data_IF_693207389671
#
_entry.id   IF_693207389671
#
_cell.length_a   1.000
_cell.length_b   1.000
_cell.length_c   1.000
_cell.angle_alpha   90.00
_cell.angle_beta   90.00
_cell.angle_gamma   90.00
#
_symmetry.space_group_name_H-M   'P 1'
#
loop_
_entity.id
_entity.type
_entity.pdbx_description
1 polymer ?
#
# COMPACT_ATOMS: atom_id res chain seq x y z
N UNK A 1 -1.04 -10.30 19.59
CA UNK A 1 -0.84 -9.77 18.17
C UNK A 1 -1.61 -8.35 18.00
N UNK A 2 -0.88 -7.56 17.88
CA UNK A 2 0.15 -6.42 18.09
C UNK A 2 -0.40 -4.93 18.74
N UNK A 3 0.33 -4.48 19.43
CA UNK A 3 -0.06 -3.04 19.22
C UNK A 3 0.49 -2.25 18.49
N UNK A 4 0.35 -1.59 17.93
CA UNK A 4 0.29 -0.57 16.96
C UNK A 4 0.50 0.52 17.60
N UNK A 5 1.62 0.72 17.77
CA UNK A 5 1.91 2.44 18.33
C UNK A 5 1.38 3.64 17.38
N UNK A 6 0.42 4.19 17.45
CA UNK A 6 -0.29 5.16 16.67
C UNK A 6 0.28 6.94 17.12
N UNK A 7 1.04 7.20 17.68
CA UNK A 7 1.44 8.33 18.19
C UNK A 7 2.75 8.27 19.05
N UNK A 8 3.58 9.25 19.09
CA UNK A 8 4.58 8.96 19.79
C UNK A 8 4.87 10.92 20.26
N UNK A 9 4.96 10.96 21.34
CA UNK A 9 4.78 12.47 21.93
C UNK A 9 6.44 12.39 22.08
N UNK A 10 7.01 13.64 21.83
CA UNK A 10 8.79 13.34 22.90
C UNK A 10 8.56 14.37 23.76
N UNK A 11 8.28 13.75 24.87
CA UNK A 11 7.98 14.75 26.06
C UNK A 11 9.76 15.30 26.58
N UNK A 12 10.19 15.62 26.35
CA UNK A 12 11.70 16.36 26.38
C UNK A 12 12.64 16.62 25.29
N UNK A 13 12.85 17.28 25.30
CA UNK A 13 13.87 17.86 24.29
C UNK A 13 15.42 17.74 24.53
N UNK A 14 15.85 16.06 23.96
CA UNK A 14 16.94 15.63 23.69
C UNK A 14 17.48 16.40 22.68
N UNK A 15 18.98 16.63 22.41
CA UNK A 15 19.32 17.30 20.90
C UNK A 15 18.80 16.74 19.73
N UNK A 16 18.50 17.78 19.15
CA UNK A 16 17.90 17.57 17.97
C UNK A 16 18.69 16.64 16.81
N UNK A 17 19.35 16.14 17.19
CA UNK A 17 19.97 14.94 16.30
C UNK A 17 19.19 13.37 16.80
N UNK A 18 18.91 13.57 18.14
CA UNK A 18 18.12 12.36 18.27
C UNK A 18 16.79 12.06 18.09
N UNK A 19 15.76 13.58 17.96
CA UNK A 19 14.39 13.86 17.51
C UNK A 19 14.34 13.28 16.34
N UNK A 20 15.34 13.77 15.03
CA UNK A 20 15.28 13.00 14.00
C UNK A 20 15.95 11.79 14.04
N UNK A 21 17.05 10.96 14.44
CA UNK A 21 16.82 9.64 14.45
C UNK A 21 15.70 9.27 15.07
N UNK A 22 14.99 9.35 15.53
CA UNK A 22 13.87 8.68 16.32
C UNK A 22 12.61 8.66 15.42
N UNK A 23 12.73 10.02 14.73
CA UNK A 23 11.65 10.12 14.15
C UNK A 23 12.16 9.52 12.53
N UNK A 24 13.05 9.12 11.82
CA UNK A 24 13.96 8.15 10.98
C UNK A 24 13.29 6.89 11.27
N UNK A 25 13.22 6.34 12.33
CA UNK A 25 13.04 5.29 12.77
C UNK A 25 11.35 4.62 13.22
N UNK A 26 10.69 5.68 13.06
CA UNK A 26 9.24 5.71 13.44
C UNK A 26 8.16 5.84 12.88
N UNK A 27 8.82 6.65 11.37
CA UNK A 27 8.31 7.03 10.03
C UNK A 27 8.95 5.88 9.55
N UNK A 28 7.90 4.95 8.62
CA UNK A 28 8.43 4.46 7.49
C UNK A 28 8.37 4.87 6.40
N UNK A 29 10.11 5.22 6.30
CA UNK A 29 10.56 5.64 4.97
C UNK A 29 9.92 5.16 3.52
N UNK A 30 9.01 5.85 3.39
CA UNK A 30 8.15 5.29 2.05
C UNK A 30 7.19 5.81 2.01
N UNK A 31 6.49 6.40 3.04
CA UNK A 31 5.02 6.90 2.72
C UNK A 31 4.92 8.23 1.79
N UNK A 32 5.81 7.97 0.67
CA UNK A 32 5.42 9.15 -0.19
C UNK A 32 3.83 9.37 -0.17
N UNK A 33 3.13 10.72 0.05
CA UNK A 33 2.70 11.24 0.08
C UNK A 33 2.20 10.93 -1.36
N UNK A 34 1.63 10.03 -2.02
CA UNK A 34 1.23 9.98 -3.46
C UNK A 34 0.11 11.05 -3.50
N UNK A 35 -0.06 12.12 -4.57
CA UNK A 35 -0.49 12.84 -4.81
C UNK A 35 -1.74 12.15 -5.45
N UNK A 36 -3.38 12.80 -5.55
CA UNK A 36 -4.30 11.98 -5.88
C UNK A 36 -4.13 11.89 -7.46
N UNK A 37 -3.67 12.22 -8.37
CA UNK A 37 -3.41 11.87 -10.09
C UNK A 37 -2.61 10.86 -10.06
N UNK A 38 -1.67 10.66 -8.72
CA UNK A 38 -0.91 9.08 -8.45
C UNK A 38 -1.32 8.16 -8.52
N UNK A 39 -2.22 8.13 -7.66
CA UNK A 39 -3.25 7.53 -6.73
C UNK A 39 -3.97 6.69 -7.65
N UNK A 40 -4.83 7.66 -8.78
CA UNK A 40 -5.49 7.48 -9.52
C UNK A 40 -4.57 6.53 -11.09
N UNK A 41 -3.49 7.22 -11.35
CA UNK A 41 -2.87 6.31 -12.30
C UNK A 41 -2.25 4.60 -11.60
N UNK A 42 -2.00 4.71 -10.24
CA UNK A 42 -1.60 3.75 -9.56
C UNK A 42 -2.77 2.29 -9.62
N UNK A 43 -3.77 3.11 -9.41
CA UNK A 43 -5.04 2.43 -9.41
C UNK A 43 -5.79 1.89 -10.74
N UNK A 44 -5.45 2.69 -11.90
CA UNK A 44 -5.75 1.75 -13.68
C UNK A 44 -4.79 1.04 -13.78
N UNK A 45 -3.36 1.09 -13.71
CA UNK A 45 -2.66 0.60 -14.25
C UNK A 45 -2.55 -1.03 -13.30
N UNK A 46 -2.91 -0.69 -11.79
CA UNK A 46 -3.15 -1.99 -10.60
C UNK A 46 -4.07 -3.09 -11.69
N UNK A 47 -5.21 -2.28 -11.69
CA UNK A 47 -6.85 -2.94 -12.57
C UNK A 47 -6.73 -3.72 -13.74
N UNK A 48 -6.05 -2.63 -14.88
CA UNK A 48 -5.50 -3.11 -16.02
C UNK A 48 -4.77 -4.61 -16.14
N UNK A 49 -3.61 -4.44 -14.64
CA UNK A 49 -3.09 -5.21 -15.04
C UNK A 49 -3.44 -6.88 -14.41
N UNK A 50 -4.17 -6.52 -13.47
CA UNK A 50 -5.39 -7.82 -12.57
C UNK A 50 -5.73 -8.16 -14.14
N UNK A 51 -6.62 -7.15 -14.83
CA UNK A 51 -7.44 -8.13 -15.85
C UNK A 51 -6.67 -8.41 -16.62
N UNK A 52 -5.54 -8.24 -17.57
CA UNK A 52 -4.66 -9.03 -18.25
C UNK A 52 -4.54 -10.48 -17.47
N UNK A 53 -4.34 -10.41 -16.01
CA UNK A 53 -4.15 -11.78 -15.75
C UNK A 53 -5.12 -12.51 -15.36
N UNK A 54 -6.36 -12.01 -15.79
CA UNK A 54 -7.88 -12.71 -15.95
C UNK A 54 -8.69 -12.79 -14.66
N UNK A 55 -7.92 -11.86 -13.88
CA UNK A 55 -8.32 -11.60 -12.60
C UNK A 55 -9.56 -10.93 -13.04
N UNK A 56 -10.98 -10.68 -12.33
CA UNK A 56 -12.45 -10.24 -12.17
C UNK A 56 -12.08 -8.80 -11.44
N UNK A 57 -11.78 -7.85 -11.84
CA UNK A 57 -11.50 -6.52 -10.59
C UNK A 57 -12.99 -5.65 -10.96
N UNK A 58 -13.40 -5.43 -9.74
CA UNK A 58 -14.62 -4.31 -10.06
C UNK A 58 -14.23 -2.64 -8.72
N UNK A 59 -14.39 -1.80 -9.31
CA UNK A 59 -14.61 -0.40 -8.63
C UNK A 59 -15.57 -0.34 -7.34
N UNK A 60 -15.09 -0.27 -6.34
CA UNK A 60 -15.87 0.10 -5.07
C UNK A 60 -15.22 1.40 -4.80
N UNK A 61 -16.19 2.56 -4.55
CA UNK A 61 -15.87 3.33 -4.27
C UNK A 61 -14.50 3.94 -4.50
N UNK A 62 -13.45 4.30 -3.53
CA UNK A 62 -11.51 4.54 -3.55
C UNK A 62 -11.39 2.87 -3.18
N UNK A 63 -11.77 1.86 -3.32
CA UNK A 63 -11.20 0.66 -2.96
C UNK A 63 -11.23 -0.45 -4.74
N UNK A 64 -10.23 -1.28 -4.68
CA UNK A 64 -10.52 -2.24 -5.71
C UNK A 64 -10.71 -3.51 -5.24
N UNK A 65 -12.07 -3.97 -5.44
CA UNK A 65 -12.50 -5.64 -5.10
C UNK A 65 -12.40 -6.34 -6.53
N UNK A 66 -11.13 -7.56 -5.92
CA UNK A 66 -10.43 -8.76 -6.59
C UNK A 66 -11.00 -9.92 -6.69
N UNK A 67 -11.86 -10.60 -7.86
CA UNK A 67 -12.98 -11.62 -7.67
C UNK A 67 -13.51 -11.63 -6.69
N UNK A 68 -14.36 -10.74 -6.09
CA UNK A 68 -15.40 -10.41 -4.97
C UNK A 68 -14.90 -10.65 -3.21
N UNK A 69 -13.82 -11.15 -3.27
CA UNK A 69 -12.67 -11.70 -2.20
C UNK A 69 -12.07 -10.95 -2.04
N UNK A 70 -11.05 -10.78 -2.52
CA UNK A 70 -10.47 -9.10 -2.13
C UNK A 70 -10.19 -8.15 -2.34
N UNK A 71 -9.98 -7.16 -1.48
CA UNK A 71 -9.98 -6.07 -1.61
C UNK A 71 -8.82 -5.18 -1.73
N UNK A 72 -8.00 -3.75 -2.57
CA UNK A 72 -6.86 -2.78 -2.59
C UNK A 72 -7.38 -1.84 -2.07
N UNK A 73 -6.95 -1.48 -0.86
CA UNK A 73 -6.93 -0.29 -0.12
C UNK A 73 -6.10 0.39 -0.86
N UNK A 74 -6.01 2.23 -1.11
CA UNK A 74 -5.09 2.93 -1.34
C UNK A 74 -4.26 3.25 -0.29
N UNK A 75 -2.79 2.99 -0.25
CA UNK A 75 -1.87 3.53 -1.69
C UNK A 75 -1.89 2.54 -2.97
N UNK A 76 -2.46 1.02 -2.91
CA UNK A 76 -3.10 0.37 -3.96
C UNK A 76 -1.07 -0.68 -3.97
N UNK A 77 -0.84 -0.31 -3.28
CA UNK A 77 0.38 -1.69 -2.35
C UNK A 77 -0.15 -3.09 -2.62
N UNK A 78 0.87 -4.33 -2.42
CA UNK A 78 0.49 -5.62 -2.14
C UNK A 78 0.32 -5.61 -0.76
N UNK A 79 0.61 -4.90 -0.17
CA UNK A 79 0.60 -4.92 1.67
C UNK A 79 -0.65 -4.35 2.02
N UNK A 80 -1.40 -3.44 1.21
CA UNK A 80 -2.77 -2.70 1.27
C UNK A 80 -3.84 -4.01 0.55
N UNK A 81 -3.58 -5.19 0.29
CA UNK A 81 -4.49 -6.01 -0.27
C UNK A 81 -5.09 -6.43 1.29
N UNK A 82 -6.38 -7.05 1.30
CA UNK A 82 -7.31 -7.57 2.55
C UNK A 82 -8.02 -8.67 1.85
N UNK A 83 -7.99 -9.82 2.51
CA UNK A 83 -8.96 -11.15 1.93
C UNK A 83 -8.83 -11.68 3.54
N UNK A 84 -10.64 -12.43 3.48
CA UNK A 84 -10.60 -13.65 4.61
C UNK A 84 -9.77 -14.71 3.97
N UNK A 85 -8.87 -14.76 2.53
CA UNK A 85 -8.61 -15.97 2.36
C UNK A 85 -7.14 -15.88 2.20
N UNK A 86 -6.04 -16.48 3.09
CA UNK A 86 -5.16 -16.04 2.88
C UNK A 86 -4.45 -16.36 1.54
N UNK A 87 -4.18 -17.95 1.07
CA UNK A 87 -3.63 -18.44 0.14
C UNK A 87 -4.08 -17.36 -1.35
N UNK A 88 -5.56 -16.93 -1.44
CA UNK A 88 -6.21 -15.51 -2.02
C UNK A 88 -5.11 -14.33 -2.01
N UNK A 89 -4.54 -14.25 -1.15
CA UNK A 89 -4.65 -12.77 -0.35
C UNK A 89 -2.57 -12.86 -1.13
N UNK A 90 -2.04 -13.98 -0.57
CA UNK A 90 -0.61 -14.23 -0.54
C UNK A 90 -0.22 -14.53 -2.09
N UNK A 91 -1.16 -14.67 -3.15
CA UNK A 91 -1.07 -14.87 -4.55
C UNK A 91 -1.21 -13.91 -5.57
N UNK A 92 -2.28 -12.85 -4.68
CA UNK A 92 -3.04 -11.55 -5.39
C UNK A 92 -1.47 -10.84 -4.64
N UNK A 93 -1.02 -10.75 -3.48
CA UNK A 93 0.48 -9.93 -3.30
C UNK A 93 1.46 -10.21 -4.26
N UNK A 94 2.20 -11.28 -4.52
CA UNK A 94 2.66 -11.71 -5.22
C UNK A 94 2.40 -11.26 -6.59
N UNK A 95 1.35 -11.17 -7.09
CA UNK A 95 0.57 -10.53 -8.47
C UNK A 95 1.19 -8.78 -8.62
N UNK A 96 0.73 -8.70 -7.97
CA UNK A 96 0.76 -6.97 -7.08
C UNK A 96 1.91 -6.60 -7.29
N UNK A 97 2.94 -7.56 -6.84
CA UNK A 97 4.92 -7.15 -7.22
C UNK A 97 4.71 -7.33 -7.96
N UNK A 98 4.94 -7.97 -8.62
CA UNK A 98 5.14 -8.70 -9.88
C UNK A 98 4.16 -7.47 -11.23
N UNK A 99 3.63 -6.41 -10.60
CA UNK A 99 3.30 -5.87 -11.93
C UNK A 99 4.45 -4.63 -11.46
N UNK A 100 4.96 -4.39 -12.63
CA UNK A 100 6.21 -3.32 -12.75
C UNK A 100 5.95 -1.68 -12.29
N UNK A 101 4.89 -1.44 -11.80
CA UNK A 101 4.73 -0.38 -11.26
C UNK A 101 4.31 0.87 -12.45
N UNK A 102 4.19 2.22 -11.89
CA UNK A 102 4.33 3.10 -13.14
C UNK A 102 5.70 3.72 -13.07
N UNK A 103 6.73 3.16 -11.77
CA UNK A 103 7.59 3.87 -11.46
C UNK A 103 8.89 2.99 -12.30
N UNK A 104 9.10 2.13 -12.53
CA UNK A 104 10.20 1.54 -13.12
C UNK A 104 10.55 1.52 -14.38
N UNK A 105 10.96 3.36 -14.53
CA UNK A 105 11.87 3.64 -15.43
C UNK A 105 11.85 5.50 -14.39
N UNK A 106 13.49 5.10 -14.41
CA UNK A 106 14.11 6.08 -13.36
C UNK A 106 15.60 5.79 -13.93
#
# INVERSE_FOLDING_TARGET
MGHAVREVEILKEGDEEMAKRLSSLFMPEGRQVLSTDELKRKRECLRAWLEKNLIPVTEEGETLRVAGVLTVNPPYGSQDCCSSNEIILSRVQSLVESNPGPDENL
#
